data_IF_562327142686
#
_entry.id   IF_562327142686
#
_cell.length_a   1.000
_cell.length_b   1.000
_cell.length_c   1.000
_cell.angle_alpha   90.00
_cell.angle_beta   90.00
_cell.angle_gamma   90.00
#
_symmetry.space_group_name_H-M   'P 1'
#
loop_
_entity.id
_entity.type
_entity.pdbx_description
1 polymer ?
#
# COMPACT_ATOMS: atom_id res chain seq x y z
N UNK A 1 60.68 -0.48 23.14
CA UNK A 1 60.60 -0.32 25.01
C UNK A 1 59.34 -1.35 25.06
N UNK A 2 59.45 -2.07 26.23
CA UNK A 2 58.51 -2.41 26.48
C UNK A 2 58.30 -2.27 27.61
N UNK A 3 56.79 -2.07 27.91
CA UNK A 3 56.30 -2.16 29.26
C UNK A 3 55.34 -3.45 29.54
N UNK A 4 55.00 -3.88 30.85
CA UNK A 4 54.84 -5.03 30.67
C UNK A 4 52.95 -4.97 31.17
N UNK A 5 52.09 -6.22 31.26
CA UNK A 5 50.91 -6.53 31.59
C UNK A 5 50.95 -6.58 33.38
N UNK A 6 49.49 -5.85 33.58
CA UNK A 6 48.56 -5.87 34.66
C UNK A 6 47.28 -7.12 34.79
N UNK A 7 47.38 -8.23 35.25
CA UNK A 7 46.81 -9.12 35.34
C UNK A 7 45.97 -9.13 37.01
N UNK A 8 44.33 -8.60 36.17
CA UNK A 8 43.60 -9.02 37.40
C UNK A 8 42.97 -10.31 37.92
N UNK A 9 43.05 -10.68 39.28
CA UNK A 9 42.20 -11.56 39.71
C UNK A 9 41.27 -11.42 40.06
N UNK A 10 39.74 -12.11 39.63
CA UNK A 10 38.51 -12.69 39.83
C UNK A 10 38.77 -12.98 41.14
N UNK A 11 38.11 -12.32 41.92
CA UNK A 11 38.15 -12.93 43.20
C UNK A 11 36.43 -13.50 43.41
N UNK A 12 36.45 -14.87 43.51
CA UNK A 12 35.00 -15.63 43.68
C UNK A 12 34.80 -15.37 45.24
N UNK A 13 33.50 -15.37 45.89
CA UNK A 13 33.24 -15.09 47.17
C UNK A 13 32.68 -16.77 47.27
N UNK A 14 32.55 -17.27 48.51
CA UNK A 14 32.14 -18.69 49.14
C UNK A 14 30.49 -18.68 49.37
N UNK A 15 30.04 -20.18 49.45
CA UNK A 15 28.65 -20.28 49.37
C UNK A 15 28.00 -20.10 50.98
N UNK A 16 26.96 -19.38 50.98
CA UNK A 16 26.28 -19.53 52.37
C UNK A 16 26.06 -20.67 53.07
N UNK A 17 26.46 -20.78 54.03
CA UNK A 17 25.51 -22.11 54.94
C UNK A 17 24.14 -22.13 55.28
N UNK A 18 23.20 -22.79 54.78
CA UNK A 18 22.09 -22.77 55.34
C UNK A 18 21.91 -23.75 57.08
N UNK A 19 21.49 -22.61 57.39
CA UNK A 19 20.94 -22.76 59.11
C UNK A 19 19.82 -24.19 58.97
N UNK A 20 19.90 -24.98 59.78
CA UNK A 20 18.46 -26.07 60.30
C UNK A 20 18.39 -25.68 61.70
N UNK A 21 16.91 -25.15 61.37
CA UNK A 21 16.83 -24.91 63.12
C UNK A 21 16.15 -26.52 63.54
N UNK A 22 16.44 -27.21 64.83
CA UNK A 22 15.88 -28.48 65.48
C UNK A 22 14.18 -27.94 65.74
N UNK A 23 13.26 -28.29 65.34
CA UNK A 23 12.03 -28.45 66.49
C UNK A 23 11.53 -29.37 66.79
N UNK A 24 10.90 -29.38 67.98
CA UNK A 24 10.88 -30.72 69.06
C UNK A 24 9.33 -31.86 68.69
N UNK A 25 9.36 -32.62 69.14
CA UNK A 25 8.91 -33.43 68.92
C UNK A 25 7.22 -33.77 69.96
N UNK A 26 6.48 -34.01 68.96
CA UNK A 26 5.40 -33.86 70.40
C UNK A 26 3.73 -34.19 69.37
N UNK A 27 3.31 -35.53 69.83
CA UNK A 27 2.05 -35.95 69.55
C UNK A 27 1.80 -36.59 68.17
N UNK A 28 1.49 -38.08 68.12
CA UNK A 28 0.79 -38.74 67.33
C UNK A 28 -0.78 -38.32 67.17
N UNK A 29 -1.32 -38.47 66.37
CA UNK A 29 -2.99 -38.38 65.99
C UNK A 29 -2.92 -39.37 63.93
N UNK A 30 -3.47 -39.91 63.58
CA UNK A 30 -3.54 -40.49 62.27
C UNK A 30 -4.44 -39.48 61.20
N UNK A 31 -3.73 -38.69 60.62
CA UNK A 31 -4.74 -38.26 59.59
C UNK A 31 -4.58 -38.89 57.98
N UNK A 32 -5.73 -39.16 57.55
CA UNK A 32 -6.12 -39.49 56.70
C UNK A 32 -5.58 -38.90 54.87
N UNK A 33 -4.56 -39.50 54.54
CA UNK A 33 -4.03 -38.85 53.13
C UNK A 33 -4.80 -39.10 51.99
N UNK A 34 -5.57 -38.58 52.23
CA UNK A 34 -6.60 -38.52 50.51
C UNK A 34 -5.25 -38.19 49.60
N UNK A 35 -4.79 -38.74 48.80
CA UNK A 35 -4.30 -38.80 47.86
C UNK A 35 -4.61 -37.86 46.57
N UNK A 36 -4.75 -36.44 46.64
CA UNK A 36 -5.28 -35.72 45.45
C UNK A 36 -3.96 -35.61 44.43
N UNK A 37 -4.31 -36.52 43.39
CA UNK A 37 -3.52 -37.04 42.43
C UNK A 37 -2.97 -35.44 41.81
N UNK A 38 -1.74 -35.24 41.82
CA UNK A 38 -0.82 -33.97 40.88
C UNK A 38 -1.67 -34.07 39.26
N UNK A 39 -1.84 -35.01 38.94
CA UNK A 39 -2.01 -35.65 37.62
C UNK A 39 -3.52 -34.59 37.19
N UNK A 40 -4.75 -34.65 37.71
CA UNK A 40 -5.74 -34.18 37.84
C UNK A 40 -5.39 -32.18 37.47
N UNK A 41 -4.53 -31.85 38.62
CA UNK A 41 -4.24 -30.37 38.10
C UNK A 41 -3.87 -30.37 36.81
N UNK A 42 -2.86 -30.95 36.21
CA UNK A 42 -1.68 -30.44 35.16
C UNK A 42 -2.84 -30.82 34.26
N UNK A 43 -4.14 -31.49 34.12
CA UNK A 43 -5.13 -31.78 32.78
C UNK A 43 -5.98 -30.76 33.32
N UNK A 44 -6.41 -30.29 33.94
CA UNK A 44 -7.23 -28.88 34.26
C UNK A 44 -6.79 -27.76 33.39
N UNK A 45 -5.45 -27.42 33.84
CA UNK A 45 -4.62 -26.25 33.27
C UNK A 45 -4.61 -26.24 31.84
N UNK A 46 -4.37 -27.62 31.36
CA UNK A 46 -4.17 -27.91 30.32
C UNK A 46 -5.70 -27.89 29.42
N UNK A 47 -6.60 -27.77 29.45
CA UNK A 47 -7.62 -27.42 28.77
C UNK A 47 -8.72 -26.01 28.62
N UNK A 48 -8.13 -25.78 29.92
CA UNK A 48 -8.10 -24.15 29.86
C UNK A 48 -8.35 -23.52 28.73
N UNK A 49 -6.79 -23.37 27.91
CA UNK A 49 -6.67 -22.73 26.56
C UNK A 49 -7.48 -23.11 25.59
N UNK A 50 -7.94 -22.10 26.05
CA UNK A 50 -9.83 -22.04 25.14
C UNK A 50 -9.64 -22.72 23.85
N UNK A 51 -10.80 -23.66 23.38
CA UNK A 51 -11.19 -23.30 21.84
C UNK A 51 -12.00 -22.38 21.11
N UNK A 52 -11.71 -21.56 21.79
CA UNK A 52 -12.72 -20.36 21.85
C UNK A 52 -11.37 -19.36 20.84
N UNK A 53 -9.88 -19.94 20.88
CA UNK A 53 -8.64 -18.90 20.44
C UNK A 53 -8.09 -19.50 19.12
N UNK A 54 -9.03 -20.71 18.95
CA UNK A 54 -8.84 -21.85 17.55
C UNK A 54 -10.12 -21.54 16.60
N UNK A 55 -11.04 -20.97 17.16
CA UNK A 55 -12.31 -21.05 16.11
C UNK A 55 -12.32 -19.62 15.30
N UNK A 56 -11.63 -18.64 16.42
CA UNK A 56 -11.62 -17.32 15.80
C UNK A 56 -11.21 -16.93 14.64
N UNK A 57 -9.80 -17.66 14.01
CA UNK A 57 -8.57 -17.42 13.16
C UNK A 57 -9.66 -17.99 11.92
N UNK A 58 -10.45 -19.29 12.15
CA UNK A 58 -10.61 -20.20 11.38
C UNK A 58 -12.09 -19.42 10.48
N UNK A 59 -12.98 -18.33 11.51
CA UNK A 59 -14.35 -18.20 10.85
C UNK A 59 -13.65 -16.81 10.37
N UNK A 60 -12.62 -16.23 10.31
CA UNK A 60 -12.20 -14.89 9.92
C UNK A 60 -11.30 -15.39 8.40
N UNK A 61 -10.97 -16.56 8.29
CA UNK A 61 -10.05 -17.13 7.04
C UNK A 61 -10.69 -16.94 5.88
N UNK A 62 -11.45 -16.85 5.53
CA UNK A 62 -12.65 -16.55 4.25
C UNK A 62 -13.01 -15.27 4.09
N UNK A 63 -12.95 -14.22 4.79
CA UNK A 63 -12.89 -13.03 4.51
C UNK A 63 -11.63 -12.23 4.17
N UNK A 64 -10.68 -12.97 5.05
CA UNK A 64 -9.08 -12.31 4.96
C UNK A 64 -9.02 -12.49 3.41
N UNK A 65 -9.75 -13.90 2.70
CA UNK A 65 -8.96 -14.31 1.33
C UNK A 65 -9.93 -13.64 0.39
N UNK A 66 -11.21 -13.19 0.82
CA UNK A 66 -11.84 -12.24 -0.13
C UNK A 66 -10.99 -10.82 -0.01
N UNK A 67 -10.53 -10.33 1.16
CA UNK A 67 -10.24 -9.00 1.19
C UNK A 67 -8.61 -8.89 0.56
N UNK A 68 -7.72 -10.08 0.94
CA UNK A 68 -7.10 -10.03 -0.69
C UNK A 68 -7.23 -10.17 -2.10
N UNK A 69 -8.25 -10.99 -2.29
CA UNK A 69 -8.57 -10.89 -3.60
C UNK A 69 -9.42 -9.54 -4.14
N UNK A 70 -10.01 -9.10 -3.06
CA UNK A 70 -10.11 -7.24 -3.76
C UNK A 70 -8.85 -6.09 -3.56
N UNK A 71 -7.96 -6.54 -3.17
CA UNK A 71 -6.84 -5.77 -2.96
C UNK A 71 -5.82 -6.35 -4.38
N UNK A 72 -5.86 -7.05 -4.76
CA UNK A 72 -5.62 -7.78 -6.51
C UNK A 72 -6.12 -7.24 -7.06
N UNK A 73 -7.86 -7.09 -7.18
CA UNK A 73 -8.56 -6.48 -8.43
C UNK A 73 -8.15 -5.38 -7.94
N UNK A 74 -7.89 -4.41 -7.34
CA UNK A 74 -7.76 -2.83 -6.80
C UNK A 74 -6.07 -2.87 -7.72
N UNK A 75 -5.22 -3.36 -7.04
CA UNK A 75 -4.05 -3.59 -7.90
C UNK A 75 -4.35 -3.51 -9.80
N UNK A 76 -5.23 -4.63 -10.16
CA UNK A 76 -5.12 -4.81 -11.82
C UNK A 76 -6.18 -3.42 -12.09
N UNK A 77 -7.18 -2.98 -11.52
CA UNK A 77 -7.77 -1.62 -11.63
C UNK A 77 -6.97 -0.58 -12.06
N UNK A 78 -6.14 -0.33 -11.06
CA UNK A 78 -4.64 0.69 -11.05
C UNK A 78 -4.37 0.31 -12.72
N UNK A 79 -3.53 -0.66 -12.49
CA UNK A 79 -2.56 -1.06 -14.04
C UNK A 79 -3.47 -0.82 -14.98
N UNK A 80 -5.13 -1.55 -15.22
CA UNK A 80 -5.52 -1.19 -16.39
C UNK A 80 -5.89 0.35 -16.46
N UNK A 81 -6.20 1.18 -15.34
CA UNK A 81 -6.34 2.83 -15.39
C UNK A 81 -5.41 3.60 -16.01
N UNK A 82 -4.16 3.25 -15.62
CA UNK A 82 -2.78 3.02 -15.91
C UNK A 82 -2.29 2.74 -17.93
N UNK A 83 -2.89 1.86 -17.91
CA UNK A 83 -2.60 1.63 -19.42
C UNK A 83 -3.76 2.20 -19.94
N UNK A 84 -4.88 2.76 -19.89
CA UNK A 84 -6.33 4.06 -20.13
C UNK A 84 -5.34 5.17 -20.64
N UNK A 85 -4.92 5.84 -19.09
CA UNK A 85 -3.99 7.13 -19.63
C UNK A 85 -3.22 6.86 -20.25
N UNK A 86 -1.98 5.66 -20.44
CA UNK A 86 -0.77 5.77 -21.59
C UNK A 86 -1.14 5.49 -22.81
N UNK A 87 -2.19 5.02 -23.24
CA UNK A 87 -3.00 4.39 -24.43
C UNK A 87 -3.72 5.43 -25.21
N UNK A 88 -3.61 7.15 -24.35
CA UNK A 88 -4.45 8.19 -24.35
C UNK A 88 -6.47 7.74 -24.94
N UNK A 89 -6.69 6.64 -24.52
CA UNK A 89 -7.82 6.22 -24.30
C UNK A 89 -9.33 6.53 -23.51
N UNK A 90 -8.26 7.17 -22.39
CA UNK A 90 -9.31 7.50 -21.55
C UNK A 90 -10.50 8.78 -21.54
N UNK A 91 -10.50 9.16 -22.50
CA UNK A 91 -11.83 10.39 -23.11
C UNK A 91 -12.56 9.48 -24.43
N UNK A 92 -12.83 8.09 -24.36
CA UNK A 92 -13.33 7.61 -25.63
C UNK A 92 -14.47 7.32 -25.78
N UNK A 93 -15.13 7.38 -24.31
CA UNK A 93 -16.35 7.12 -23.75
C UNK A 93 -16.71 8.87 -23.47
N UNK A 94 -17.15 9.37 -23.85
CA UNK A 94 -17.74 10.96 -24.12
C UNK A 94 -18.93 10.64 -22.54
N UNK A 95 -19.75 9.80 -22.92
CA UNK A 95 -21.52 9.77 -22.13
C UNK A 95 -21.11 9.08 -20.83
N UNK A 96 -21.52 9.64 -19.48
CA UNK A 96 -21.90 8.44 -18.42
C UNK A 96 -22.90 7.76 -18.42
N UNK A 97 -22.96 6.69 -18.87
CA UNK A 97 -23.89 5.48 -18.65
C UNK A 97 -23.54 4.70 -17.92
N UNK A 98 -24.06 4.95 -16.62
CA UNK A 98 -23.69 3.66 -15.28
C UNK A 98 -24.48 2.49 -15.86
N UNK A 99 -25.19 1.89 -16.31
CA UNK A 99 -26.02 0.81 -16.51
C UNK A 99 -25.90 -0.26 -17.65
N UNK A 100 -26.44 1.28 -18.69
CA UNK A 100 -26.22 0.78 -20.07
C UNK A 100 -25.50 0.79 -20.78
N UNK A 101 -24.30 1.18 -20.60
CA UNK A 101 -22.95 1.15 -20.49
C UNK A 101 -22.28 -0.12 -20.20
N UNK A 102 -22.88 -0.87 -19.27
CA UNK A 102 -22.08 -2.77 -19.34
C UNK A 102 -22.42 -3.42 -20.60
N UNK A 103 -22.92 -2.66 -21.51
CA UNK A 103 -22.84 -3.92 -23.24
C UNK A 103 -21.90 -2.88 -23.82
N UNK A 104 -21.26 -3.27 -24.65
CA UNK A 104 -20.58 -2.81 -25.90
C UNK A 104 -21.41 -2.90 -27.19
N UNK A 105 -21.06 -1.74 -27.65
CA UNK A 105 -21.75 -1.60 -28.82
C UNK A 105 -21.80 -2.84 -29.86
N UNK A 106 -23.34 -3.15 -29.95
CA UNK A 106 -23.77 -4.05 -30.69
C UNK A 106 -23.64 -4.78 -31.98
N UNK A 107 -23.61 -3.39 -32.94
CA UNK A 107 -24.31 -3.09 -34.70
C UNK A 107 -22.87 -1.96 -34.52
N UNK A 108 -22.81 -1.89 -36.39
CA UNK A 108 -21.98 -1.15 -36.54
C UNK A 108 -22.30 0.45 -36.71
N UNK A 109 -23.60 0.91 -36.69
CA UNK A 109 -24.53 1.69 -36.54
C UNK A 109 -24.21 2.03 -35.03
N UNK A 110 -24.00 1.28 -33.91
CA UNK A 110 -23.88 1.37 -32.83
C UNK A 110 -22.37 2.30 -32.55
N UNK A 111 -22.34 1.22 -32.92
CA UNK A 111 -20.14 1.29 -33.11
C UNK A 111 -20.06 3.28 -33.88
N UNK A 112 -20.63 3.61 -34.78
CA UNK A 112 -20.62 5.02 -35.50
C UNK A 112 -21.14 5.61 -34.66
N UNK A 113 -22.48 5.72 -34.10
CA UNK A 113 -22.50 6.90 -32.88
C UNK A 113 -21.65 7.14 -31.87
N UNK A 114 -20.84 5.83 -31.23
CA UNK A 114 -20.18 6.55 -30.87
C UNK A 114 -18.93 7.29 -30.48
N UNK A 115 -18.46 6.60 -32.13
CA UNK A 115 -17.22 7.11 -32.97
C UNK A 115 -18.00 9.05 -32.89
N UNK A 116 -18.83 9.12 -33.40
CA UNK A 116 -19.14 10.41 -34.26
C UNK A 116 -19.49 11.25 -32.92
N UNK A 117 -19.80 11.00 -31.75
CA UNK A 117 -19.94 11.64 -30.22
C UNK A 117 -18.43 12.08 -29.82
N UNK A 118 -17.05 10.89 -30.10
CA UNK A 118 -15.71 11.16 -29.78
C UNK A 118 -15.48 12.18 -30.97
N UNK A 119 -15.64 12.33 -31.80
CA UNK A 119 -15.13 12.95 -33.24
C UNK A 119 -15.90 14.65 -32.72
N UNK A 120 -16.54 15.08 -31.83
CA UNK A 120 -16.56 15.93 -31.42
C UNK A 120 -15.95 16.83 -30.33
N UNK A 121 -15.10 16.16 -29.46
CA UNK A 121 -14.40 16.59 -28.80
C UNK A 121 -12.96 17.25 -28.80
N UNK A 122 -11.95 17.93 -27.77
CA UNK A 122 -11.06 18.38 -28.45
C UNK A 122 -9.86 17.72 -28.99
N UNK A 123 -9.78 16.04 -28.00
CA UNK A 123 -8.53 14.85 -28.36
C UNK A 123 -8.77 14.65 -29.52
N UNK A 124 -9.97 14.46 -30.20
CA UNK A 124 -10.03 14.14 -31.72
C UNK A 124 -9.59 15.16 -33.07
N UNK A 125 -9.94 16.23 -32.69
CA UNK A 125 -9.56 17.56 -33.50
C UNK A 125 -7.98 17.59 -33.16
N UNK A 126 -7.57 17.71 -32.43
CA UNK A 126 -6.04 18.40 -32.00
C UNK A 126 -4.65 16.84 -31.75
N UNK A 127 -5.27 15.90 -31.37
CA UNK A 127 -4.16 14.86 -31.45
C UNK A 127 -5.01 13.23 -32.40
N UNK A 128 -6.13 12.95 -32.45
CA UNK A 128 -6.44 12.11 -33.14
C UNK A 128 -7.16 11.82 -34.51
N UNK A 129 -6.97 13.43 -34.98
CA UNK A 129 -7.59 13.85 -36.60
C UNK A 129 -7.75 12.56 -37.26
N UNK A 130 -8.12 12.12 -37.97
CA UNK A 130 -8.38 10.85 -39.17
C UNK A 130 -7.86 9.71 -38.76
N UNK A 131 -8.44 9.68 -37.17
CA UNK A 131 -8.49 7.80 -36.73
C UNK A 131 -9.64 7.05 -37.14
N UNK A 132 -9.31 6.20 -37.70
CA UNK A 132 -10.27 5.01 -38.39
C UNK A 132 -11.30 4.48 -36.96
N UNK A 133 -12.56 3.85 -37.52
CA UNK A 133 -13.42 3.22 -36.88
C UNK A 133 -12.45 2.50 -35.47
N UNK A 134 -11.51 1.40 -36.68
CA UNK A 134 -11.25 0.40 -36.10
C UNK A 134 -9.87 0.84 -34.63
N UNK A 135 -9.56 1.85 -35.32
CA UNK A 135 -8.48 2.69 -34.28
C UNK A 135 -9.57 3.37 -32.89
N UNK A 136 -10.21 3.98 -33.30
CA UNK A 136 -11.71 3.96 -32.11
C UNK A 136 -11.92 3.28 -30.94
N UNK A 137 -12.20 1.81 -31.93
CA UNK A 137 -12.52 0.59 -31.21
C UNK A 137 -11.57 0.58 -29.99
N UNK A 138 -10.30 0.45 -30.67
CA UNK A 138 -9.08 0.00 -29.40
C UNK A 138 -9.20 0.64 -28.23
N UNK A 139 -9.19 2.09 -28.70
CA UNK A 139 -8.72 3.03 -27.51
C UNK A 139 -10.33 3.15 -26.55
N UNK A 140 -11.38 2.68 -27.25
CA UNK A 140 -12.46 2.52 -26.67
C UNK A 140 -12.76 1.43 -25.15
N UNK A 141 -12.42 0.31 -26.11
CA UNK A 141 -11.92 -1.13 -25.48
C UNK A 141 -11.05 -1.09 -24.21
N UNK A 142 -10.23 0.03 -24.00
CA UNK A 142 -9.55 0.30 -22.97
C UNK A 142 -10.38 1.15 -21.70
N UNK A 143 -11.25 2.01 -22.12
CA UNK A 143 -11.78 2.47 -21.50
C UNK A 143 -13.13 2.07 -21.12
N UNK A 144 -13.87 1.48 -21.70
CA UNK A 144 -14.86 0.40 -21.26
C UNK A 144 -14.39 -0.94 -20.56
N UNK A 145 -13.12 -0.80 -20.48
CA UNK A 145 -12.49 -2.72 -19.93
C UNK A 145 -12.56 -1.64 -18.16
N UNK A 146 -11.68 -1.05 -18.25
CA UNK A 146 -11.28 0.24 -17.28
C UNK A 146 -12.62 -0.09 -16.44
N UNK A 147 -13.69 0.58 -16.90
CA UNK A 147 -14.99 0.92 -16.65
C UNK A 147 -16.06 -0.10 -15.98
N UNK A 148 -15.91 -1.09 -16.93
CA UNK A 148 -16.02 -2.97 -16.63
C UNK A 148 -15.54 -3.56 -15.45
N UNK A 149 -14.22 -3.53 -15.13
CA UNK A 149 -13.53 -4.05 -13.82
C UNK A 149 -14.16 -3.11 -12.86
N UNK A 150 -14.54 -1.35 -12.69
CA UNK A 150 -15.11 -1.11 -11.86
C UNK A 150 -16.27 -1.97 -11.03
N UNK A 151 -16.72 -2.16 -12.30
CA UNK A 151 -18.40 -2.66 -11.82
C UNK A 151 -18.38 -3.74 -11.07
N UNK A 152 -17.52 -4.83 -12.06
CA UNK A 152 -17.01 -6.41 -11.48
C UNK A 152 -16.52 -6.04 -10.01
N UNK A 153 -15.60 -5.28 -9.72
CA UNK A 153 -14.92 -5.23 -7.85
C UNK A 153 -16.31 -4.26 -7.63
N UNK A 154 -16.74 -3.35 -7.76
CA UNK A 154 -18.24 -3.05 -6.72
C UNK A 154 -19.25 -4.45 -6.86
N UNK A 155 -19.56 -5.66 -7.06
CA UNK A 155 -20.14 -6.48 -7.51
C UNK A 155 -19.35 -7.52 -6.55
N UNK A 156 -18.15 -7.37 -6.68
CA UNK A 156 -17.13 -8.40 -5.76
C UNK A 156 -17.20 -8.18 -4.37
N UNK A 157 -17.06 -6.72 -4.15
CA UNK A 157 -16.97 -6.30 -3.17
C UNK A 157 -18.37 -6.21 -2.13
N UNK A 158 -19.28 -5.46 -2.31
CA UNK A 158 -20.79 -5.98 -2.34
C UNK A 158 -21.62 -7.35 -1.83
N UNK A 159 -21.29 -7.68 -2.50
CA UNK A 159 -22.20 -9.21 -2.44
C UNK A 159 -21.57 -10.33 -1.52
N UNK A 160 -19.74 -10.24 -1.64
CA UNK A 160 -19.83 -10.62 -0.19
C UNK A 160 -19.99 -10.23 0.82
N UNK A 161 -19.78 -8.76 1.15
CA UNK A 161 -20.10 -8.70 2.43
C UNK A 161 -21.68 -8.65 2.77
N UNK A 162 -22.64 -8.81 1.88
CA UNK A 162 -23.64 -8.75 2.44
C UNK A 162 -24.03 -10.03 3.17
N UNK A 163 -23.13 -10.93 2.15
CA UNK A 163 -22.96 -12.32 2.63
C UNK A 163 -22.48 -12.62 4.17
N UNK A 164 -21.04 -12.54 4.21
CA UNK A 164 -20.60 -12.33 5.62
C UNK A 164 -20.85 -11.77 6.75
N UNK A 165 -21.67 -10.37 6.22
CA UNK A 165 -22.38 -9.68 7.31
C UNK A 165 -23.79 -10.50 7.85
N UNK A 166 -24.61 -11.12 6.70
CA UNK A 166 -25.46 -12.26 7.35
C UNK A 166 -25.17 -13.47 7.93
N UNK A 167 -23.93 -14.13 7.76
CA UNK A 167 -23.10 -15.26 8.30
C UNK A 167 -22.28 -14.78 9.68
N UNK A 168 -22.63 -13.71 9.72
CA UNK A 168 -22.04 -12.78 11.47
C UNK A 168 -20.61 -13.04 11.37
N UNK A 169 -19.77 -13.38 10.06
CA UNK A 169 -18.22 -13.22 9.98
C UNK A 169 -17.44 -11.70 9.87
N UNK A 170 -18.83 -10.88 9.60
CA UNK A 170 -17.93 -9.72 9.77
C UNK A 170 -18.90 -8.50 10.56
N UNK A 171 -18.52 -8.49 11.64
CA UNK A 171 -19.75 -8.23 12.64
C UNK A 171 -18.64 -6.62 13.36
N UNK A 172 -19.33 -6.01 14.30
CA UNK A 172 -18.62 -4.64 15.08
C UNK A 172 -17.40 -3.64 14.09
N UNK A 173 -16.66 -3.75 14.72
CA UNK A 173 -15.63 -2.58 14.29
C UNK A 173 -15.04 -2.69 12.90
N UNK A 174 -14.96 -4.52 12.80
CA UNK A 174 -14.70 -4.87 11.17
C UNK A 174 -15.48 -4.67 9.78
N UNK A 175 -17.21 -4.38 10.53
CA UNK A 175 -17.73 -4.15 9.93
C UNK A 175 -17.29 -2.92 8.93
N UNK A 176 -17.36 -1.55 10.03
CA UNK A 176 -17.35 -0.39 9.58
C UNK A 176 -16.31 -0.05 8.94
N UNK A 177 -15.52 -1.12 9.29
CA UNK A 177 -14.33 -0.38 8.83
C UNK A 177 -14.33 -0.95 7.48
N UNK A 178 -15.18 -2.09 6.98
CA UNK A 178 -15.17 -2.65 5.51
C UNK A 178 -15.85 -1.81 4.98
N UNK A 179 -17.24 -1.28 5.51
CA UNK A 179 -18.14 -0.32 4.83
C UNK A 179 -17.55 1.15 4.48
N UNK A 180 -16.65 1.69 5.56
CA UNK A 180 -15.71 2.70 5.26
C UNK A 180 -15.02 2.84 3.77
N UNK A 181 -14.71 1.35 4.01
CA UNK A 181 -14.05 0.77 2.69
C UNK A 181 -14.34 1.38 0.98
N UNK A 182 -15.62 0.42 1.62
CA UNK A 182 -16.72 0.71 0.49
C UNK A 182 -16.76 2.35 -0.13
N UNK A 183 -17.36 2.91 0.99
CA UNK A 183 -17.69 4.44 0.90
C UNK A 183 -16.32 5.02 0.00
N UNK A 184 -15.62 4.54 0.54
CA UNK A 184 -14.12 5.69 -0.50
C UNK A 184 -14.09 4.42 -1.95
N UNK A 185 -14.89 3.49 -2.12
CA UNK A 185 -15.08 2.92 -3.32
C UNK A 185 -16.06 3.90 -4.24
N UNK A 186 -17.16 4.56 -3.57
CA UNK A 186 -18.11 5.18 -3.87
C UNK A 186 -17.53 6.44 -4.08
N UNK A 187 -16.65 7.12 -3.75
CA UNK A 187 -15.68 8.44 -3.74
C UNK A 187 -14.94 8.32 -4.37
N UNK A 188 -14.56 7.07 -4.53
CA UNK A 188 -13.97 6.65 -5.84
C UNK A 188 -13.91 6.66 -7.46
N UNK A 189 -15.02 6.27 -7.57
CA UNK A 189 -15.81 6.63 -8.90
C UNK A 189 -16.70 7.65 -8.97
N UNK A 190 -16.50 8.75 -7.95
CA UNK A 190 -17.30 9.90 -8.32
C UNK A 190 -16.13 10.81 -9.03
N UNK A 191 -14.88 10.45 -8.26
CA UNK A 191 -14.03 11.28 -8.04
C UNK A 191 -13.18 10.62 -9.67
N UNK A 192 -13.41 10.01 -10.37
CA UNK A 192 -13.31 9.70 -11.59
C UNK A 192 -14.11 9.79 -12.98
N UNK A 193 -15.15 9.91 -12.19
CA UNK A 193 -16.21 10.95 -12.77
C UNK A 193 -16.01 12.21 -13.32
N UNK A 194 -16.08 12.77 -12.25
CA UNK A 194 -15.43 14.58 -12.09
C UNK A 194 -13.84 14.74 -13.07
N UNK A 195 -12.94 13.28 -12.85
CA UNK A 195 -11.65 13.76 -13.73
C UNK A 195 -11.99 13.32 -15.39
N UNK A 196 -12.94 12.65 -15.91
CA UNK A 196 -13.19 12.27 -16.88
C UNK A 196 -13.43 13.19 -17.53
N UNK A 197 -14.43 14.20 -17.15
CA UNK A 197 -15.99 15.54 -17.31
C UNK A 197 -14.82 16.58 -17.49
N UNK A 198 -13.41 16.59 -16.36
CA UNK A 198 -12.38 17.66 -16.73
C UNK A 198 -12.00 17.80 -18.13
N UNK A 199 -11.87 16.37 -18.66
CA UNK A 199 -10.70 16.60 -20.24
C UNK A 199 -11.78 16.79 -21.45
N UNK A 200 -13.27 16.70 -21.14
CA UNK A 200 -13.48 16.86 -21.99
C UNK A 200 -14.50 18.64 -22.12
N UNK A 201 -13.38 19.30 -21.29
CA UNK A 201 -13.71 20.99 -21.58
C UNK A 201 -12.99 21.26 -22.86
N UNK A 202 -13.49 22.53 -23.21
CA UNK A 202 -13.01 23.21 -24.76
C UNK A 202 -11.72 23.58 -24.26
N UNK A 203 -11.14 22.98 -25.80
CA UNK A 203 -9.62 23.16 -25.58
C UNK A 203 -8.63 22.41 -24.87
N UNK A 204 -9.10 20.95 -23.97
CA UNK A 204 -8.71 20.25 -23.29
C UNK A 204 -8.13 18.81 -24.06
N UNK A 205 -7.16 18.18 -24.80
CA UNK A 205 -6.81 17.04 -24.96
C UNK A 205 -6.52 15.92 -23.82
N UNK A 206 -7.16 16.06 -22.21
CA UNK A 206 -6.41 15.09 -21.64
C UNK A 206 -6.77 15.56 -20.29
N UNK A 207 -7.22 14.76 -19.26
CA UNK A 207 -8.04 14.79 -17.48
C UNK A 207 -6.74 16.06 -17.05
N UNK A 208 -7.32 16.61 -16.19
CA UNK A 208 -6.51 17.61 -15.28
C UNK A 208 -5.72 16.62 -14.58
N UNK A 209 -3.96 16.89 -14.30
CA UNK A 209 -3.01 16.15 -13.76
C UNK A 209 -3.42 15.90 -12.20
N UNK A 210 -4.42 17.03 -11.54
CA UNK A 210 -4.69 17.21 -10.10
C UNK A 210 -5.52 16.27 -9.73
N UNK A 211 -6.56 16.25 -10.95
CA UNK A 211 -7.70 15.30 -10.52
C UNK A 211 -7.18 13.96 -11.04
N UNK A 212 -6.31 13.59 -11.74
CA UNK A 212 -5.95 12.40 -11.87
C UNK A 212 -5.02 11.55 -10.69
N UNK A 213 -3.96 12.46 -10.43
CA UNK A 213 -3.07 11.99 -8.51
C UNK A 213 -4.52 12.26 -7.89
N UNK A 214 -5.16 12.65 -7.39
CA UNK A 214 -6.29 12.89 -6.50
C UNK A 214 -7.19 11.28 -6.42
N UNK A 215 -7.42 10.69 -7.85
CA UNK A 215 -7.65 9.46 -8.21
C UNK A 215 -6.91 8.27 -8.22
N UNK A 216 -5.88 8.41 -8.09
CA UNK A 216 -4.65 7.83 -8.15
C UNK A 216 -4.41 7.39 -6.51
N UNK A 217 -4.56 8.93 -5.80
CA UNK A 217 -4.12 8.35 -4.13
C UNK A 217 -5.64 7.82 -3.41
N UNK A 218 -6.50 8.13 -3.72
CA UNK A 218 -7.92 7.72 -3.34
C UNK A 218 -7.84 6.01 -3.40
N UNK A 219 -7.29 5.73 -4.86
CA UNK A 219 -7.19 4.04 -5.31
C UNK A 219 -6.33 3.06 -4.03
N UNK A 220 -4.77 3.77 -3.90
CA UNK A 220 -3.63 3.39 -3.34
C UNK A 220 -4.34 3.76 -1.60
N UNK A 221 -5.26 4.63 -1.22
CA UNK A 221 -5.78 4.57 -0.30
C UNK A 221 -6.72 3.22 0.25
N UNK A 222 -7.57 3.07 -0.90
CA UNK A 222 -8.14 1.96 -0.63
C UNK A 222 -7.49 0.27 -0.64
N UNK A 223 -6.56 0.35 -1.87
CA UNK A 223 -5.61 -0.30 -1.56
C UNK A 223 -4.82 -1.04 -0.09
N UNK A 224 -4.44 0.29 0.26
CA UNK A 224 -3.65 0.47 1.67
C UNK A 224 -4.46 -0.28 3.10
N UNK A 225 -6.19 0.44 2.91
CA UNK A 225 -6.71 -0.12 3.80
C UNK A 225 -7.09 -1.63 3.63
N UNK A 226 -7.34 -2.26 2.21
CA UNK A 226 -7.79 -3.79 2.30
C UNK A 226 -6.94 -4.33 2.72
N UNK A 227 -5.10 -4.11 2.39
CA UNK A 227 -4.52 -4.93 2.77
C UNK A 227 -4.10 -4.64 4.53
N UNK A 228 -4.01 -3.39 5.02
CA UNK A 228 -4.02 -3.20 6.71
C UNK A 228 -5.16 -4.28 6.98
N UNK A 229 -6.20 -4.11 6.56
CA UNK A 229 -7.48 -5.14 7.83
C UNK A 229 -7.51 -6.75 7.42
N UNK A 230 -6.87 -6.92 5.72
CA UNK A 230 -7.04 -8.49 5.94
C UNK A 230 -5.23 -8.80 6.42
N UNK A 231 -4.11 -8.36 6.78
CA UNK A 231 -3.11 -8.71 7.26
C UNK A 231 -3.53 -8.80 8.52
N UNK A 232 -4.42 -7.83 9.27
CA UNK A 232 -5.03 -7.82 11.01
C UNK A 232 -5.67 -9.10 11.29
N UNK A 233 -6.58 -10.03 10.25
CA UNK A 233 -7.22 -11.04 10.42
C UNK A 233 -6.04 -12.43 10.23
N UNK A 234 -4.94 -11.54 9.93
CA UNK A 234 -4.04 -13.12 9.82
C UNK A 234 -3.83 -13.72 10.73
N UNK A 235 -3.10 -14.80 11.24
CA UNK A 235 -3.03 -15.43 12.17
C UNK A 235 -1.36 -15.06 12.88
N UNK A 236 -0.84 -14.21 12.35
CA UNK A 236 0.82 -14.01 12.80
C UNK A 236 0.52 -13.06 13.72
N UNK A 237 1.48 -13.35 14.87
CA UNK A 237 1.90 -12.33 16.31
C UNK A 237 2.49 -11.15 15.70
N UNK A 238 1.93 -10.36 16.24
CA UNK A 238 2.55 -8.98 15.77
C UNK A 238 3.84 -8.41 16.84
N UNK A 239 4.98 -8.11 15.87
CA UNK A 239 6.55 -8.78 16.61
C UNK A 239 6.56 -6.78 16.94
N UNK A 240 6.93 -6.79 18.80
CA UNK A 240 7.29 -5.98 19.49
C UNK A 240 8.27 -5.03 19.05
N UNK A 241 8.16 -3.99 18.19
CA UNK A 241 9.13 -2.81 18.26
C UNK A 241 8.98 -1.40 18.61
N UNK A 242 10.56 -0.96 18.85
CA UNK A 242 11.01 0.44 18.99
C UNK A 242 9.55 1.49 18.71
N UNK A 243 9.68 2.30 19.34
CA UNK A 243 8.66 3.34 18.78
C UNK A 243 9.04 4.30 17.86
N UNK A 244 10.45 3.80 17.31
CA UNK A 244 10.95 5.29 16.25
C UNK A 244 10.98 3.82 15.41
N UNK A 245 11.23 2.75 15.11
CA UNK A 245 10.99 2.03 14.02
C UNK A 245 9.30 1.66 13.84
N UNK A 246 8.43 1.89 14.70
CA UNK A 246 6.98 1.96 14.21
C UNK A 246 6.61 3.27 13.39
N UNK A 247 7.59 4.42 14.14
CA UNK A 247 7.64 5.92 13.50
C UNK A 247 7.84 5.78 12.39
N UNK A 248 9.52 5.24 12.14
CA UNK A 248 9.58 5.18 10.23
C UNK A 248 9.14 4.23 9.06
N UNK A 249 8.64 2.98 10.18
CA UNK A 249 7.49 2.57 9.35
C UNK A 249 6.21 3.26 8.98
N UNK A 250 5.62 4.14 9.43
CA UNK A 250 4.57 4.90 9.08
C UNK A 250 5.02 5.75 8.31
N UNK A 251 6.02 6.42 8.45
CA UNK A 251 6.66 7.53 7.96
C UNK A 251 7.17 6.83 6.10
N UNK A 252 7.18 5.79 6.07
CA UNK A 252 7.87 5.42 4.84
C UNK A 252 6.50 5.14 3.88
N UNK A 253 5.14 4.74 4.64
CA UNK A 253 3.89 4.84 3.99
C UNK A 253 3.45 6.25 3.25
N UNK A 254 3.39 6.73 4.15
CA UNK A 254 3.24 8.94 3.93
C UNK A 254 4.36 8.96 2.72
N UNK A 255 5.75 8.95 2.83
CA UNK A 255 6.32 9.32 1.75
C UNK A 255 6.24 8.35 0.56
N UNK A 256 5.88 7.01 0.66
CA UNK A 256 5.96 6.30 -0.22
C UNK A 256 4.43 7.05 -1.41
N UNK A 257 3.19 7.24 -0.52
CA UNK A 257 1.89 8.16 -0.98
C UNK A 257 2.61 9.27 -1.78
N UNK A 258 3.41 9.97 -0.93
CA UNK A 258 3.75 11.39 -1.93
C UNK A 258 4.37 11.38 -2.87
N UNK A 259 5.15 9.84 -2.95
CA UNK A 259 6.10 9.43 -4.15
C UNK A 259 5.21 9.19 -5.51
N UNK A 260 4.10 8.66 -4.97
CA UNK A 260 3.37 7.77 -5.95
C UNK A 260 2.16 9.53 -6.60
N UNK A 261 2.43 10.31 -5.55
CA UNK A 261 1.23 11.65 -5.87
C UNK A 261 2.43 12.63 -6.91
N UNK A 262 3.54 12.46 -6.59
CA UNK A 262 4.29 12.97 -7.68
C UNK A 262 4.66 12.48 -8.80
N UNK A 263 4.47 10.91 -8.90
CA UNK A 263 4.19 10.10 -10.17
C UNK A 263 3.13 10.55 -11.20
N UNK A 264 1.76 10.69 -10.26
CA UNK A 264 0.91 10.89 -11.14
C UNK A 264 0.70 12.42 -11.81
N UNK A 265 1.17 13.06 -11.13
CA UNK A 265 1.36 14.58 -11.75
C UNK A 265 2.52 13.94 -12.80
N UNK A 266 3.36 13.56 -13.14
CA UNK A 266 4.62 13.57 -13.81
C UNK A 266 3.69 12.24 -14.77
N UNK A 267 3.00 11.40 -14.83
CA UNK A 267 2.00 10.86 -15.46
C UNK A 267 0.94 11.85 -16.31
N UNK A 268 -0.05 12.28 -15.40
CA UNK A 268 -0.80 13.44 -16.17
C UNK A 268 -0.40 14.95 -16.98
N UNK A 269 0.71 14.99 -16.94
CA UNK A 269 1.57 15.81 -17.62
C UNK A 269 3.06 15.19 -18.71
N UNK A 270 2.76 13.85 -19.21
CA UNK A 270 3.37 13.37 -19.97
C UNK A 270 5.07 13.72 -19.69
N UNK A 271 5.36 14.59 -18.06
CA UNK A 271 6.08 14.30 -18.56
C UNK A 271 7.54 13.70 -18.38
N UNK A 272 7.27 12.23 -18.29
CA UNK A 272 8.60 11.78 -18.60
C UNK A 272 8.95 11.23 -20.21
N UNK A 273 8.23 12.10 -21.16
CA UNK A 273 8.58 12.20 -22.42
C UNK A 273 9.69 13.11 -22.30
N UNK A 274 9.96 13.95 -21.80
CA UNK A 274 10.99 15.14 -21.36
C UNK A 274 12.04 14.99 -20.50
N UNK A 275 13.21 15.88 -20.85
CA UNK A 275 14.15 14.99 -19.76
C UNK A 275 15.10 13.91 -19.41
N UNK A 276 14.66 13.17 -20.68
CA UNK A 276 15.18 11.76 -20.64
C UNK A 276 16.54 11.32 -20.57
N UNK A 277 17.34 11.68 -19.72
CA UNK A 277 18.47 11.73 -18.81
C UNK A 277 18.95 11.61 -17.47
N UNK A 278 19.90 11.05 -16.99
CA UNK A 278 19.96 10.37 -15.82
C UNK A 278 21.83 9.84 -15.59
N UNK A 279 22.34 10.64 -14.36
CA UNK A 279 21.47 11.40 -13.09
C UNK A 279 21.15 12.67 -13.31
N UNK A 280 22.25 13.33 -14.45
CA UNK A 280 21.92 14.82 -14.48
C UNK A 280 19.86 15.25 -15.60
N UNK A 281 19.62 16.64 -15.21
CA UNK A 281 18.63 16.69 -16.49
C UNK A 281 19.31 17.93 -16.83
N UNK A 282 19.47 16.65 -18.14
CA UNK A 282 19.80 18.21 -19.26
C UNK A 282 21.22 18.85 -19.04
N UNK A 283 22.29 18.16 -18.63
CA UNK A 283 23.54 18.07 -18.46
C UNK A 283 24.06 19.05 -16.87
N UNK A 284 22.57 18.90 -15.91
CA UNK A 284 22.40 19.27 -14.87
C UNK A 284 22.16 18.48 -13.71
N UNK A 285 22.49 18.80 -12.57
CA UNK A 285 22.21 18.48 -11.05
C UNK A 285 20.77 18.61 -10.69
N UNK A 286 20.97 19.88 -11.05
CA UNK A 286 19.61 21.11 -10.32
C UNK A 286 19.56 21.62 -12.13
N UNK A 287 18.14 22.21 -12.57
CA UNK A 287 18.26 23.01 -13.45
C UNK A 287 17.85 23.94 -13.12
N UNK A 288 18.05 24.99 -13.68
CA UNK A 288 18.12 26.43 -13.07
C UNK A 288 16.59 26.85 -12.65
N UNK A 289 16.26 27.95 -11.92
CA UNK A 289 15.02 28.42 -11.31
C UNK A 289 14.33 28.79 -12.60
N UNK A 290 14.99 29.58 -13.91
CA UNK A 290 14.02 30.16 -14.60
C UNK A 290 13.39 28.57 -15.50
N UNK A 291 14.25 27.37 -15.42
CA UNK A 291 13.61 26.21 -16.19
C UNK A 291 12.31 25.45 -15.01
N UNK A 292 12.50 26.06 -13.34
CA UNK A 292 11.60 25.09 -12.83
C UNK A 292 10.46 25.65 -12.56
N UNK A 293 10.66 26.80 -12.69
CA UNK A 293 9.82 27.89 -12.23
C UNK A 293 8.83 28.88 -13.52
N UNK A 294 8.84 28.29 -14.47
CA UNK A 294 8.39 29.42 -15.94
C UNK A 294 6.84 30.06 -15.78
N UNK A 295 6.40 29.45 -14.74
CA UNK A 295 4.75 29.87 -14.72
C UNK A 295 4.32 30.97 -13.61
N UNK A 296 3.90 31.64 -13.77
CA UNK A 296 3.14 32.66 -12.69
C UNK A 296 1.30 32.52 -12.90
N UNK A 297 0.84 32.35 -11.83
CA UNK A 297 1.42 32.24 -10.22
C UNK A 297 2.62 30.88 -9.89
N UNK A 298 3.36 31.32 -9.28
CA UNK A 298 4.47 30.76 -9.03
C UNK A 298 4.13 29.38 -8.21
N UNK A 299 2.79 29.18 -7.15
CA UNK A 299 2.60 28.03 -7.32
C UNK A 299 1.89 26.66 -7.63
N UNK A 300 1.66 27.33 -9.72
CA UNK A 300 1.20 26.11 -10.50
C UNK A 300 2.20 25.74 -10.63
N UNK A 301 3.69 26.02 -10.63
CA UNK A 301 4.98 25.08 -11.34
C UNK A 301 5.03 24.03 -10.41
N UNK A 302 4.03 24.05 -9.08
CA UNK A 302 4.38 22.21 -8.37
C UNK A 302 3.27 21.08 -9.37
N UNK A 303 2.58 22.05 -9.67
CA UNK A 303 1.83 20.54 -10.65
C UNK A 303 1.59 21.13 -12.39
N UNK A 304 1.89 21.94 -13.08
CA UNK A 304 2.03 22.38 -14.32
C UNK A 304 3.57 22.43 -14.97
N UNK A 305 4.54 22.91 -13.99
CA UNK A 305 5.99 22.37 -14.93
C UNK A 305 6.68 21.15 -15.34
N UNK A 306 6.19 20.85 -16.23
CA UNK A 306 7.51 19.55 -16.56
C UNK A 306 8.52 19.40 -16.11
N UNK A 307 9.23 20.38 -15.92
CA UNK A 307 10.41 19.94 -15.45
C UNK A 307 10.72 20.32 -14.05
N UNK A 308 9.98 21.04 -12.97
CA UNK A 308 10.00 20.75 -11.42
C UNK A 308 9.00 19.67 -11.27
N UNK A 309 8.13 18.69 -12.10
CA UNK A 309 7.07 17.88 -11.25
C UNK A 309 8.14 16.54 -11.26
N UNK A 310 8.59 16.72 -12.96
CA UNK A 310 9.61 15.80 -12.67
C UNK A 310 11.10 16.03 -11.87
N UNK A 311 11.70 16.77 -11.55
CA UNK A 311 12.67 16.90 -10.81
C UNK A 311 12.12 16.90 -8.80
N UNK A 312 10.97 16.97 -9.03
CA UNK A 312 10.60 16.80 -7.61
C UNK A 312 10.37 14.96 -7.60
N UNK A 313 10.02 14.76 -8.48
CA UNK A 313 9.60 13.54 -8.67
C UNK A 313 10.77 12.29 -8.45
N UNK A 314 11.55 12.72 -8.96
CA UNK A 314 13.74 12.32 -8.72
C UNK A 314 13.63 12.44 -7.50
N UNK A 315 13.79 13.46 -6.77
CA UNK A 315 14.06 14.06 -5.51
C UNK A 315 13.34 13.28 -4.48
N UNK A 316 12.33 13.17 -4.36
CA UNK A 316 11.20 12.37 -3.91
C UNK A 316 11.65 10.17 -3.78
N UNK A 317 12.03 10.00 -4.96
CA UNK A 317 12.71 8.93 -5.14
C UNK A 317 13.78 8.66 -4.34
N UNK A 318 14.96 9.86 -4.20
CA UNK A 318 16.24 9.88 -3.29
C UNK A 318 15.62 10.07 -2.02
N UNK A 319 14.90 10.65 -1.45
CA UNK A 319 14.55 10.92 0.10
C UNK A 319 13.87 9.19 0.52
N UNK A 320 12.87 8.56 -0.37
CA UNK A 320 12.14 7.66 -0.14
C UNK A 320 13.41 6.36 -0.25
N UNK A 321 14.21 6.26 -0.61
CA UNK A 321 15.37 5.44 -0.72
C UNK A 321 16.30 5.22 0.42
N UNK A 322 16.52 6.60 0.82
CA UNK A 322 17.33 6.93 2.25
C UNK A 322 16.53 6.63 3.26
N UNK A 323 15.31 6.83 3.29
CA UNK A 323 14.67 6.87 4.28
C UNK A 323 14.29 5.08 4.78
N UNK A 324 14.22 4.25 3.52
CA UNK A 324 13.98 3.15 3.82
C UNK A 324 15.16 2.25 4.11
N UNK A 325 16.52 2.69 3.31
CA UNK A 325 18.21 2.26 3.84
C UNK A 325 17.95 2.39 5.66
N UNK A 326 17.47 3.91 6.00
CA UNK A 326 18.35 3.92 7.38
C UNK A 326 17.31 3.48 8.47
N UNK A 327 15.51 2.63 7.79
CA UNK A 327 14.76 2.35 8.53
C UNK A 327 15.53 0.51 8.46
N UNK A 328 15.88 0.11 7.50
CA UNK A 328 16.71 -1.25 7.29
C UNK A 328 17.63 -1.60 8.14
N UNK A 329 18.46 -0.72 8.05
CA UNK A 329 19.53 -0.09 8.99
C UNK A 329 19.40 -0.04 10.69
N UNK A 330 18.38 0.59 11.20
CA UNK A 330 17.81 0.79 12.54
C UNK A 330 17.37 -0.31 12.92
N UNK A 331 16.44 -1.63 11.90
CA UNK A 331 15.71 -2.13 12.08
C UNK A 331 16.45 -3.65 12.58
N UNK A 332 17.61 -3.43 11.38
CA UNK A 332 18.79 -4.86 11.27
C UNK A 332 19.75 -4.84 12.80
N UNK A 333 19.99 -2.77 13.47
CA UNK A 333 20.77 -2.49 14.92
C UNK A 333 19.97 -3.25 16.26
N UNK A 334 18.51 -2.89 15.71
CA UNK A 334 17.68 -3.28 17.07
C UNK A 334 17.45 -4.12 17.55
N UNK A 335 16.98 -4.64 16.82
CA UNK A 335 16.06 -5.92 16.39
C UNK A 335 16.98 -7.68 15.80
N UNK A 336 17.77 -7.29 15.60
CA UNK A 336 18.88 -8.29 14.96
C UNK A 336 18.37 -9.80 14.88
N UNK A 337 18.27 -10.36 13.56
CA UNK A 337 17.73 -11.43 13.20
C UNK A 337 16.03 -11.57 13.40
N UNK A 338 15.41 -10.45 13.59
CA UNK A 338 14.32 -10.53 14.01
C UNK A 338 13.23 -10.89 11.98
N UNK A 339 11.81 -10.90 12.17
CA UNK A 339 11.18 -10.88 10.77
C UNK A 339 11.39 -9.48 10.61
N UNK A 340 11.02 -8.35 11.52
CA UNK A 340 11.00 -7.12 11.43
C UNK A 340 12.28 -6.94 10.54
N UNK A 341 13.27 -7.38 10.87
CA UNK A 341 14.77 -6.38 10.23
C UNK A 341 14.65 -7.49 8.96
N UNK A 342 14.69 -8.49 9.00
CA UNK A 342 14.15 -9.09 7.22
C UNK A 342 13.43 -8.18 6.42
N UNK A 343 12.17 -7.92 6.73
CA UNK A 343 10.83 -7.14 5.93
C UNK A 343 11.76 -5.75 5.97
N UNK A 344 12.10 -4.94 6.81
CA UNK A 344 12.90 -3.84 6.52
C UNK A 344 13.95 -4.19 5.14
N UNK A 345 14.97 -4.69 5.60
CA UNK A 345 15.86 -5.52 4.53
C UNK A 345 15.27 -5.27 2.63
N UNK A 346 14.10 -6.32 3.18
CA UNK A 346 13.31 -6.38 1.77
C UNK A 346 12.52 -5.00 1.39
N UNK A 347 12.17 -4.33 2.21
CA UNK A 347 11.42 -2.95 1.83
C UNK A 347 12.71 -2.29 1.02
N UNK A 348 14.04 -2.07 1.49
CA UNK A 348 14.53 -1.38 0.86
C UNK A 348 15.41 -1.90 -0.19
N UNK A 349 15.44 -2.91 -0.37
CA UNK A 349 15.63 -3.38 -1.99
C UNK A 349 14.42 -3.43 -2.77
N UNK A 350 13.70 -3.54 -2.86
CA UNK A 350 12.36 -3.10 -3.23
C UNK A 350 12.29 -1.62 -3.86
N UNK A 351 12.42 -0.77 -2.65
CA UNK A 351 12.56 0.82 -3.04
C UNK A 351 13.61 1.06 -4.11
N UNK A 352 14.87 0.19 -4.16
CA UNK A 352 16.08 0.05 -4.76
C UNK A 352 15.68 -0.47 -6.67
N UNK A 353 14.80 -1.18 -6.53
CA UNK A 353 14.55 -1.91 -7.79
C UNK A 353 13.05 -1.18 -8.70
N UNK A 354 12.53 -0.14 -7.46
CA UNK A 354 11.32 0.40 -8.01
C UNK A 354 12.23 1.90 -8.39
N UNK A 355 12.88 2.48 -7.87
CA UNK A 355 14.21 3.44 -8.35
C UNK A 355 14.60 2.69 -10.05
N UNK A 356 15.07 1.80 -10.07
CA UNK A 356 15.63 1.09 -11.32
C UNK A 356 14.82 1.08 -12.41
N UNK A 357 13.48 0.73 -11.91
CA UNK A 357 13.07 0.49 -12.94
C UNK A 357 12.08 2.00 -13.32
N UNK A 358 12.14 2.88 -12.41
CA UNK A 358 11.79 4.11 -12.84
C UNK A 358 12.82 4.69 -13.60
N UNK A 359 13.99 4.91 -13.37
CA UNK A 359 15.10 5.32 -14.31
C UNK A 359 15.18 4.61 -15.76
N UNK A 360 14.80 3.27 -15.81
CA UNK A 360 14.58 2.22 -17.18
C UNK A 360 14.04 3.08 -17.46
N UNK A 361 12.77 2.91 -16.95
CA UNK A 361 11.26 3.69 -18.12
C UNK A 361 11.79 4.71 -18.81
N UNK A 362 12.01 6.02 -17.78
CA UNK A 362 12.43 7.44 -18.00
C UNK A 362 13.50 7.63 -19.19
N UNK A 363 15.20 5.94 -19.51
CA UNK A 363 15.98 6.22 -20.31
C UNK A 363 15.25 5.53 -21.38
N UNK A 364 13.93 5.10 -21.68
CA UNK A 364 13.30 4.46 -22.65
C UNK A 364 12.40 5.29 -23.26
N UNK A 365 12.50 6.22 -22.61
CA UNK A 365 11.36 7.29 -23.27
C UNK A 365 9.51 6.61 -22.95
N UNK A 366 9.98 6.43 -22.31
CA UNK A 366 8.29 5.37 -21.46
C UNK A 366 7.26 4.83 -22.13
N UNK A 367 8.17 3.61 -22.66
CA UNK A 367 7.41 2.52 -23.54
C UNK A 367 6.17 2.31 -21.89
N UNK A 368 5.34 1.51 -22.70
CA UNK A 368 4.19 1.19 -22.19
C UNK A 368 4.13 0.15 -20.62
N UNK A 369 4.85 -0.98 -21.45
CA UNK A 369 5.38 -2.27 -20.05
C UNK A 369 6.25 -1.78 -19.08
N UNK A 370 7.01 -0.57 -19.32
CA UNK A 370 8.03 -0.37 -18.09
C UNK A 370 7.28 0.31 -17.71
N UNK A 371 6.63 1.56 -17.69
CA UNK A 371 5.72 2.03 -17.31
C UNK A 371 4.49 1.83 -16.36
N UNK A 372 3.50 0.76 -17.13
CA UNK A 372 2.88 -0.31 -15.83
C UNK A 372 3.77 -1.10 -14.93
N UNK A 373 4.96 -1.56 -15.31
CA UNK A 373 5.64 -2.16 -14.19
C UNK A 373 6.10 -1.32 -13.54
N UNK A 374 6.43 0.03 -13.44
CA UNK A 374 6.69 0.89 -13.06
C UNK A 374 5.76 0.94 -11.75
N UNK A 375 4.23 1.58 -12.42
CA UNK A 375 3.45 1.74 -11.90
C UNK A 375 2.55 0.80 -10.62
N UNK A 376 2.74 -0.46 -11.42
CA UNK A 376 2.67 -1.91 -10.43
C UNK A 376 3.36 -2.74 -9.48
N UNK A 377 4.77 -2.18 -9.46
CA UNK A 377 5.19 -2.35 -8.27
C UNK A 377 5.61 -1.36 -7.26
N UNK A 378 5.74 0.25 -7.68
CA UNK A 378 5.14 1.13 -6.59
C UNK A 378 3.56 1.00 -5.77
N UNK A 379 2.27 0.20 -6.17
CA UNK A 379 1.46 -0.10 -6.03
C UNK A 379 1.77 -1.13 -4.76
N UNK A 380 2.65 -1.89 -5.48
CA UNK A 380 3.38 -3.18 -4.39
C UNK A 380 3.88 -3.11 -3.60
N UNK A 381 4.90 -2.08 -3.19
CA UNK A 381 5.66 -1.73 -2.51
C UNK A 381 4.96 -0.68 -1.26
N UNK A 382 4.04 -0.05 -1.27
CA UNK A 382 3.08 0.74 -0.62
C UNK A 382 2.16 -0.51 0.35
N UNK A 383 1.83 -1.45 -0.32
CA UNK A 383 1.11 -2.95 0.13
C UNK A 383 2.41 -3.53 0.92
N UNK A 384 3.68 -3.46 0.41
CA UNK A 384 4.29 -4.27 1.99
C UNK A 384 4.88 -3.30 2.46
N UNK A 385 4.89 -1.72 2.82
CA UNK A 385 4.78 -0.83 3.72
C UNK A 385 3.61 -0.97 4.59
N UNK A 386 2.88 -0.99 4.46
CA UNK A 386 1.57 -1.02 5.00
C UNK A 386 1.58 -2.34 5.78
N UNK A 387 1.56 -3.52 4.99
CA UNK A 387 1.61 -4.66 5.62
C UNK A 387 2.98 -4.62 6.55
N UNK A 388 4.37 -4.44 6.46
CA UNK A 388 4.85 -4.17 7.56
C UNK A 388 4.88 -3.59 9.22
N UNK A 389 4.33 -2.33 8.27
CA UNK A 389 4.01 -1.11 9.40
C UNK A 389 2.79 -2.22 10.86
N UNK A 390 1.76 -2.86 9.77
CA UNK A 390 0.45 -3.77 10.41
C UNK A 390 1.26 -4.70 11.36
N UNK A 391 2.64 -5.69 11.22
CA UNK A 391 2.95 -6.54 12.09
C UNK A 391 3.73 -6.15 13.29
N UNK A 392 3.93 -3.95 13.34
CA UNK A 392 4.60 -3.61 14.43
C UNK A 392 3.49 -3.37 15.15
N UNK A 393 4.21 -3.86 16.62
CA UNK A 393 3.21 -2.98 17.90
C UNK A 393 4.00 -2.73 18.85
N UNK A 394 3.28 -1.92 19.60
CA UNK A 394 4.09 -1.23 21.11
C UNK A 394 4.45 -2.37 21.83
N UNK A 395 5.76 -2.52 22.50
CA UNK A 395 5.55 -3.21 23.62
C UNK A 395 4.99 -2.97 24.85
N UNK A 396 4.37 -4.08 25.71
CA UNK A 396 3.77 -4.15 26.68
C UNK A 396 4.36 -3.05 27.66
N UNK A 397 3.60 -2.63 28.52
CA UNK A 397 4.15 -1.40 29.39
C UNK A 397 4.70 -2.53 30.79
N UNK A 398 5.99 -2.47 31.38
CA UNK A 398 6.76 -3.11 32.23
C UNK A 398 5.50 -3.16 33.56
N UNK A 399 5.13 -3.97 34.10
CA UNK A 399 4.32 -4.36 35.34
C UNK A 399 4.76 -3.25 36.28
N UNK A 400 4.25 -2.74 36.73
CA UNK A 400 4.78 -2.16 37.54
C UNK A 400 5.02 -2.63 38.94
N UNK A 401 6.20 -2.74 39.39
CA UNK A 401 6.26 -3.58 40.59
C UNK A 401 5.81 -3.29 42.08
N UNK A 402 5.04 -4.48 41.99
CA UNK A 402 4.09 -4.92 43.06
C UNK A 402 4.69 -4.18 44.30
N UNK A 403 3.63 -3.30 44.80
CA UNK A 403 4.03 -2.29 45.99
C UNK A 403 3.58 -3.58 47.23
N UNK A 404 5.10 -3.85 47.96
CA UNK A 404 5.32 -4.77 48.95
C UNK A 404 4.74 -4.26 50.34
#
# INVERSE_FOLDING_TARGET
MVFPGAAVRLVVPPPRKSYVSRIDRGRKGPCRRSKVSSSAMNSAVSVAVSQDDREEPRRTAPVRAWLWLLAGLVLTMILVGGATRLTDSGLSITEWKPVTGALLPMSEEAWQREFDLYRQIPQYELVNKGMTLDEFKSIYLWEWGHRQLGRFIGLAFFLPLIYFAWRGQVRGRLFFNIVAIGAAGGLQATVGWIMVASGLKPGMTAVAPVKLMLHMLIACGIFSALVWVATGLGRFTAENAPARIRATASLLIVVTMVQIALGAIVAGLDAGLSYNTWPLMDGRLVPSAQTLFPITPWAENFVESIALVQFNHRLGAYVLLLLAVLHAVDAMRSMPGSATAHRAGLLAALVLVQAAIGITTLLLVVPLEAALLHQGVAVLLLGACVHHRRRLRAPAPLAAPARA
#
